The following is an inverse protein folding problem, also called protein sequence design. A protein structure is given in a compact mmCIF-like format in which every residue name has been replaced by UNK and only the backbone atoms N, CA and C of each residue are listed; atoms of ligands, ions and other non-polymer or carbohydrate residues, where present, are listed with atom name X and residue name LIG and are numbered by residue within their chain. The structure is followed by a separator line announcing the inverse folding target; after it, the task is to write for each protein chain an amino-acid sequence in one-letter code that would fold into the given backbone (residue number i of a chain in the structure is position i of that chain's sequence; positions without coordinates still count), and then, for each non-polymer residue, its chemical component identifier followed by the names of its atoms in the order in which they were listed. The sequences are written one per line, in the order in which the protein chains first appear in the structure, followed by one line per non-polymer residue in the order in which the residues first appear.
data_IF_460555058802
#
_entry.id   IF_460555058802
#
_cell.length_a   1.000
_cell.length_b   1.000
_cell.length_c   1.000
_cell.angle_alpha   90.00
_cell.angle_beta   90.00
_cell.angle_gamma   90.00
#
_symmetry.space_group_name_H-M   'P 1'
#
loop_
_entity.id
_entity.type
_entity.pdbx_description
1 polymer ?
#
# COMPACT_ATOMS: atom_id res chain seq x y z
N UNK A 1 -20.94 3.24 -6.53
CA UNK A 1 -20.44 2.65 -5.45
C UNK A 1 -19.18 2.21 -5.46
N UNK A 2 -18.09 2.51 -4.35
CA UNK A 2 -17.08 2.22 -4.30
C UNK A 2 -17.10 0.84 -3.64
N UNK A 3 -15.61 -0.03 -4.06
CA UNK A 3 -15.80 -1.37 -3.63
C UNK A 3 -14.27 -1.13 -2.98
N UNK A 4 -14.87 -1.23 -1.45
CA UNK A 4 -13.96 -1.25 -0.56
C UNK A 4 -12.82 -2.61 -0.87
N UNK A 5 -11.65 -2.28 -0.36
CA UNK A 5 -10.86 -4.00 -0.31
C UNK A 5 -9.87 -4.16 0.34
N UNK A 6 -9.16 -2.90 1.17
CA UNK A 6 -8.26 -2.94 1.96
C UNK A 6 -8.38 -1.34 3.01
N UNK A 7 -7.56 -1.66 3.61
CA UNK A 7 -7.58 -0.32 4.95
C UNK A 7 -6.28 -0.97 5.36
N UNK A 8 -5.54 0.54 5.64
CA UNK A 8 -4.48 0.53 6.99
C UNK A 8 -4.92 1.70 7.87
N UNK A 9 -4.04 2.20 8.87
CA UNK A 9 -3.33 3.43 9.80
C UNK A 9 -2.39 3.67 10.51
N UNK A 10 -1.92 4.75 10.79
CA UNK A 10 -0.93 5.19 11.21
C UNK A 10 -1.61 4.57 12.91
N UNK A 11 -0.13 4.54 13.70
CA UNK A 11 -0.44 3.83 15.37
C UNK A 11 -1.10 4.51 15.70
N UNK A 12 -1.27 6.21 15.77
CA UNK A 12 -1.85 7.25 16.51
C UNK A 12 -3.65 7.15 15.59
N UNK A 13 -3.74 6.08 14.31
CA UNK A 13 -4.95 6.36 13.59
C UNK A 13 -5.23 8.12 13.35
N UNK A 14 -4.63 8.45 13.12
CA UNK A 14 -5.21 10.00 12.19
C UNK A 14 -4.87 10.05 11.09
N UNK A 15 -3.76 9.22 10.12
CA UNK A 15 -3.30 8.74 9.09
C UNK A 15 -4.01 7.28 8.55
N UNK A 16 -5.04 7.36 7.55
CA UNK A 16 -5.17 6.05 6.97
C UNK A 16 -5.08 6.19 5.31
N UNK A 17 -5.30 5.07 4.93
CA UNK A 17 -5.38 4.94 3.65
C UNK A 17 -6.14 4.07 3.28
N UNK A 18 -6.91 3.97 2.60
CA UNK A 18 -7.82 2.87 2.00
C UNK A 18 -8.06 2.22 0.28
N UNK A 19 -7.54 1.30 -0.16
CA UNK A 19 -7.25 0.60 -1.66
C UNK A 19 -8.77 0.22 -2.19
N UNK A 20 -9.31 0.20 -3.17
CA UNK A 20 -10.46 0.06 -3.77
C UNK A 20 -10.37 -0.74 -5.42
N UNK A 21 -11.59 -1.75 -5.35
CA UNK A 21 -11.73 -2.26 -6.71
C UNK A 21 -11.42 -1.04 -7.87
N UNK A 22 -10.70 -0.54 -8.41
CA UNK A 22 -10.89 0.15 -9.82
C UNK A 22 -11.18 1.69 -9.55
N UNK A 23 -11.12 2.13 -8.30
CA UNK A 23 -12.00 3.35 -7.74
C UNK A 23 -11.04 4.23 -7.44
N UNK A 24 -9.71 3.52 -7.28
CA UNK A 24 -8.39 4.86 -6.49
C UNK A 24 -7.90 4.13 -5.35
N UNK A 25 -7.11 4.82 -4.49
CA UNK A 25 -6.81 4.59 -3.14
C UNK A 25 -6.92 6.37 -2.52
N UNK A 26 -7.75 6.04 -1.20
CA UNK A 26 -7.94 7.39 -0.71
C UNK A 26 -7.57 7.62 0.77
N UNK A 27 -7.05 8.50 0.93
CA UNK A 27 -5.84 8.88 2.01
C UNK A 27 -7.08 9.94 3.12
N UNK A 28 -6.53 10.03 4.90
CA UNK A 28 -7.71 10.80 5.44
C UNK A 28 -6.04 10.97 6.49
N UNK A 29 -5.83 12.17 6.78
CA UNK A 29 -4.88 12.79 7.39
C UNK A 29 -5.98 13.48 8.85
N UNK A 30 -7.27 13.09 9.33
CA UNK A 30 -8.27 13.81 10.28
C UNK A 30 -9.02 12.85 11.01
N UNK A 31 -8.47 11.76 11.10
CA UNK A 31 -9.23 10.19 11.94
C UNK A 31 -10.72 9.55 10.75
N UNK A 32 -10.33 10.10 9.69
CA UNK A 32 -11.07 9.63 8.49
C UNK A 32 -12.50 10.26 8.71
N UNK A 33 -12.59 11.54 8.94
CA UNK A 33 -13.55 12.32 9.09
C UNK A 33 -13.44 12.92 7.48
N UNK A 34 -12.49 13.26 6.75
CA UNK A 34 -12.84 13.16 5.20
C UNK A 34 -11.48 12.71 4.69
N UNK A 35 -11.85 11.98 3.44
CA UNK A 35 -10.85 11.26 2.77
C UNK A 35 -10.89 12.27 0.85
N UNK A 36 -9.34 11.97 0.91
CA UNK A 36 -8.96 12.65 -0.51
C UNK A 36 -8.63 11.65 -1.57
N UNK A 37 -8.97 11.77 -2.73
CA UNK A 37 -8.42 10.74 -3.85
C UNK A 37 -6.83 10.80 -4.42
N UNK A 38 -6.23 9.91 -3.88
CA UNK A 38 -4.63 9.94 -3.89
C UNK A 38 -4.42 9.89 -5.82
N UNK A 39 -3.76 11.09 -6.62
CA UNK A 39 -3.38 10.94 -8.09
C UNK A 39 -3.28 9.65 -8.43
N UNK A 40 -3.61 9.60 -9.89
CA UNK A 40 -2.97 8.53 -10.69
C UNK A 40 -3.06 6.95 -10.30
N UNK A 41 -4.28 7.06 -9.13
CA UNK A 41 -4.60 5.61 -8.13
C UNK A 41 -5.61 5.04 -8.90
N UNK A 42 -6.32 5.46 -9.49
CA UNK A 42 -7.73 4.98 -10.92
C UNK A 42 -7.92 3.94 -11.39
N UNK A 43 -8.13 3.15 -11.63
CA UNK A 43 -8.17 1.71 -12.83
C UNK A 43 -7.50 0.81 -12.32
N UNK A 44 -7.13 0.94 -11.06
CA UNK A 44 -6.17 -0.01 -10.25
C UNK A 44 -6.86 -1.46 -9.03
N UNK A 45 -6.72 -2.07 -9.04
CA UNK A 45 -7.20 -3.10 -8.24
C UNK A 45 -6.16 -3.57 -7.22
N UNK A 46 -6.52 -2.62 -5.98
CA UNK A 46 -5.97 -2.53 -4.41
C UNK A 46 -6.34 -3.64 -3.88
N UNK A 47 -5.62 -4.61 -4.07
CA UNK A 47 -5.36 -5.58 -3.13
C UNK A 47 -5.14 -5.92 -1.47
N UNK A 48 -4.14 -4.81 -1.20
CA UNK A 48 -4.00 -5.01 0.21
C UNK A 48 -2.99 -3.52 0.48
N UNK A 49 -3.25 -2.69 1.57
CA UNK A 49 -1.81 -1.98 1.88
C UNK A 49 -1.64 -1.99 3.30
N UNK A 50 -0.59 -1.32 3.86
CA UNK A 50 -0.14 -1.16 4.98
C UNK A 50 0.55 -0.06 5.20
N UNK A 51 0.59 0.38 6.54
CA UNK A 51 1.62 1.89 6.55
C UNK A 51 2.42 1.40 8.54
N UNK A 52 3.20 2.57 7.92
CA UNK A 52 4.01 2.08 9.27
C UNK A 52 3.05 3.10 10.72
N UNK A 53 4.01 3.46 11.76
CA UNK A 53 3.47 3.49 12.83
C UNK A 53 3.30 5.39 12.46
N UNK A 54 3.71 5.66 11.82
CA UNK A 54 3.66 7.70 11.61
C UNK A 54 2.81 7.48 10.51
N UNK A 55 2.43 6.79 9.35
CA UNK A 55 1.77 7.09 7.68
C UNK A 55 2.34 7.59 7.24
N UNK A 56 3.76 8.23 7.11
CA UNK A 56 4.46 8.55 6.57
C UNK A 56 4.72 7.60 4.84
N UNK A 57 5.41 6.59 5.84
CA UNK A 57 5.26 5.38 4.91
C UNK A 57 4.71 4.59 4.78
N UNK A 58 3.97 4.18 3.21
CA UNK A 58 2.73 3.27 3.10
C UNK A 58 3.57 2.09 1.63
N UNK A 59 2.93 0.64 1.64
CA UNK A 59 2.87 -0.21 0.72
C UNK A 59 1.64 -0.70 0.44
N UNK A 60 1.14 -0.68 -0.74
CA UNK A 60 0.07 -1.33 -1.61
C UNK A 60 0.72 -2.37 -2.28
N UNK A 61 -0.10 -3.16 -2.79
CA UNK A 61 -0.35 -4.29 -3.96
C UNK A 61 -1.39 -4.23 -4.48
N UNK A 62 -1.45 -4.29 -6.10
CA UNK A 62 -2.15 -3.91 -7.29
C UNK A 62 -2.29 -5.59 -7.51
N UNK A 63 -3.57 -6.24 -7.77
CA UNK A 63 -3.95 -7.22 -8.37
C UNK A 63 -3.43 -7.26 -9.84
N UNK A 64 -2.78 -8.21 -9.98
CA UNK A 64 -1.64 -8.90 -11.30
C UNK A 64 -0.75 -8.06 -11.67
N UNK A 65 0.08 -6.77 -10.62
CA UNK A 65 0.75 -5.53 -11.16
C UNK A 65 1.53 -5.39 -10.07
N UNK A 66 2.53 -4.70 -9.62
CA UNK A 66 3.88 -4.38 -8.85
C UNK A 66 3.30 -4.06 -7.30
N UNK A 67 3.87 -4.32 -6.83
CA UNK A 67 3.85 -3.41 -5.73
C UNK A 67 4.22 -1.80 -5.46
N UNK A 68 3.34 -1.08 -4.97
CA UNK A 68 3.66 0.72 -4.89
C UNK A 68 3.71 1.00 -3.30
N UNK A 69 4.71 2.00 -3.26
CA UNK A 69 5.35 2.97 -2.27
C UNK A 69 4.67 4.36 -1.87
N UNK A 70 4.16 5.05 -0.86
CA UNK A 70 4.67 6.07 -0.80
C UNK A 70 5.15 6.74 0.90
N UNK A 71 6.17 7.62 0.51
CA UNK A 71 7.03 8.45 1.32
C UNK A 71 6.45 9.75 1.92
N UNK A 72 5.44 9.87 1.81
CA UNK A 72 4.44 11.44 1.76
C UNK A 72 3.45 10.99 2.17
N UNK A 73 3.09 10.25 2.90
CA UNK A 73 1.61 9.75 3.76
C UNK A 73 0.21 10.10 2.80
N UNK A 74 0.89 9.02 1.52
CA UNK A 74 0.08 9.04 0.35
C UNK A 74 -0.39 9.85 -0.42
N UNK A 75 0.33 10.59 -0.71
CA UNK A 75 -0.31 11.55 -1.33
C UNK A 75 0.08 11.50 -2.56
N UNK A 76 1.42 10.61 -2.74
CA UNK A 76 1.54 10.02 -4.15
C UNK A 76 2.05 8.67 -3.85
N UNK A 77 1.64 7.79 -4.62
CA UNK A 77 2.37 6.70 -4.75
C UNK A 77 2.80 6.10 -6.52
N UNK A 78 4.26 5.52 -6.07
CA UNK A 78 5.40 5.03 -7.15
C UNK A 78 5.27 3.52 -7.17
N UNK A 79 5.41 3.18 -8.46
CA UNK A 79 5.72 1.50 -8.26
C UNK A 79 7.12 0.73 -8.16
N UNK A 80 7.32 0.12 -7.72
CA UNK A 80 8.46 -0.36 -7.66
C UNK A 80 9.07 -0.86 -7.99
N UNK A 81 8.53 -1.53 -9.37
CA UNK A 81 8.48 -2.61 -10.50
C UNK A 81 8.55 -3.82 -10.04
N UNK A 82 8.22 -3.90 -8.94
CA UNK A 82 8.65 -5.75 -8.41
C UNK A 82 7.34 -6.19 -8.81
N UNK A 83 7.10 -7.22 -9.46
CA UNK A 83 5.80 -7.84 -9.05
C UNK A 83 5.62 -8.69 -8.18
N UNK A 84 4.13 -8.38 -7.15
CA UNK A 84 3.88 -8.72 -5.66
C UNK A 84 2.79 -9.54 -6.47
N UNK A 85 2.27 -10.57 -4.89
CA UNK A 85 1.22 -11.16 -4.92
C UNK A 85 0.07 -10.00 -4.40
N UNK A 86 -1.02 -10.61 -3.63
CA UNK A 86 -2.70 -9.82 -2.66
C UNK A 86 -2.18 -9.52 -1.55
N UNK A 87 -0.70 -9.58 -0.90
CA UNK A 87 -1.00 -9.32 0.50
C UNK A 87 0.63 -8.15 0.72
N UNK A 88 0.40 -7.62 0.83
CA UNK A 88 2.08 -6.73 1.64
C UNK A 88 1.50 -6.69 3.11
N UNK A 89 2.68 -6.49 4.25
CA UNK A 89 2.88 -5.96 5.66
C UNK A 89 4.16 -5.04 4.95
N UNK A 90 4.21 -4.58 6.74
CA UNK A 90 5.30 -3.16 7.02
C UNK A 90 5.66 -3.49 8.41
N UNK A 91 6.42 -3.00 8.66
CA UNK A 91 7.18 -2.85 9.99
C UNK A 91 6.68 -1.25 10.62
N UNK A 92 7.05 -1.30 11.91
CA UNK A 92 6.71 0.06 12.55
C UNK A 92 7.21 1.51 11.74
N UNK A 93 8.54 1.10 11.19
CA UNK A 93 9.26 2.33 10.69
C UNK A 93 8.92 2.23 8.93
N UNK A 94 8.53 1.38 8.39
CA UNK A 94 7.97 1.27 6.84
C UNK A 94 9.75 0.93 5.90
N UNK A 95 10.61 0.60 6.82
CA UNK A 95 12.03 0.31 6.33
C UNK A 95 11.85 -1.20 5.77
N UNK A 96 10.98 -1.94 6.61
CA UNK A 96 11.07 -3.14 6.15
C UNK A 96 9.54 -3.97 6.17
N UNK A 97 9.65 -4.54 4.73
CA UNK A 97 8.68 -4.89 4.06
C UNK A 97 8.36 -5.86 3.66
N UNK A 98 6.95 -7.11 4.13
CA UNK A 98 7.02 -8.23 3.08
C UNK A 98 5.81 -8.07 2.26
N UNK A 99 5.87 -8.95 1.15
CA UNK A 99 5.06 -9.05 -0.10
C UNK A 99 4.28 -10.81 0.18
N UNK A 100 3.30 -11.16 -0.39
CA UNK A 100 3.54 -12.31 -0.78
C UNK A 100 4.06 -12.57 -2.20
N UNK A 101 5.03 -13.77 -3.12
CA UNK A 101 5.02 -13.63 -3.84
C UNK A 101 3.75 -13.84 -5.36
N UNK A 102 4.21 -13.48 -6.22
CA UNK A 102 3.24 -13.52 -7.40
C UNK A 102 2.81 -14.93 -7.33
N UNK A 103 1.37 -14.88 -8.54
CA UNK A 103 1.27 -16.11 -8.84
C UNK A 103 2.04 -17.20 -9.55
N UNK A 104 3.19 -17.06 -10.18
CA UNK A 104 4.03 -17.61 -10.28
C UNK A 104 5.21 -18.01 -9.24
N UNK A 105 5.03 -17.74 -8.09
CA UNK A 105 6.13 -17.73 -7.12
C UNK A 105 5.07 -17.76 -5.71
N UNK A 106 4.12 -18.38 -6.12
CA UNK A 106 3.08 -19.13 -5.12
C UNK A 106 3.39 -19.43 -3.52
N UNK A 107 4.76 -19.80 -3.41
CA UNK A 107 5.62 -20.25 -1.79
C UNK A 107 6.46 -19.93 -1.88
N UNK A 108 6.79 -18.14 -1.97
CA UNK A 108 8.21 -16.87 -1.71
C UNK A 108 7.26 -16.21 -0.78
N UNK A 109 7.52 -15.53 -0.11
CA UNK A 109 7.59 -14.25 0.27
C UNK A 109 8.54 -13.36 -0.07
N UNK A 110 8.53 -12.23 -0.56
CA UNK A 110 9.24 -11.11 -0.94
C UNK A 110 9.53 -10.46 0.08
N UNK A 111 11.18 -9.91 0.46
CA UNK A 111 11.22 -8.91 1.51
C UNK A 111 11.83 -8.13 0.76
N UNK A 112 11.47 -6.56 1.57
CA UNK A 112 12.56 -5.08 1.21
C UNK A 112 12.75 -5.19 2.90
N UNK A 113 13.99 -4.16 3.08
CA UNK A 113 14.79 -3.74 4.07
C UNK A 113 15.02 -2.27 3.52
N UNK A 114 14.43 -1.39 2.54
CA UNK A 114 14.64 -0.35 2.09
C UNK A 114 13.67 1.06 1.63
N UNK A 115 12.37 0.11 2.67
CA UNK A 115 11.14 1.21 1.92
C UNK A 115 11.09 0.06 0.63
N UNK A 116 11.07 -0.54 0.09
CA UNK A 116 10.14 -1.04 -0.83
C UNK A 116 11.52 -0.67 -2.22
N UNK A 117 12.43 0.05 -2.00
CA UNK A 117 13.37 0.41 -3.25
C UNK A 117 14.05 -0.71 -3.22
N UNK A 118 14.35 -2.06 -2.86
CA UNK A 118 15.00 -3.29 -3.58
C UNK A 118 14.13 -4.32 -2.84
N UNK A 119 13.84 -4.95 -3.77
CA UNK A 119 13.65 -6.49 -3.07
C UNK A 119 14.18 -7.72 -3.47
N UNK A 120 14.18 -9.00 -2.32
CA UNK A 120 15.23 -9.83 -2.33
C UNK A 120 14.13 -11.46 -1.88
#
# INVERSE_FOLDING_TARGET
KINWLSVASSASGQYLVAGSVSSGMYTSNDYGVTWVMTPNTANIYWTSVASDATGQYLIASAYTSFAYTSTDYGATFVSTQQTVGSSVCSDSSGANLAASGDATSINNVILSSNFGALWA
#
